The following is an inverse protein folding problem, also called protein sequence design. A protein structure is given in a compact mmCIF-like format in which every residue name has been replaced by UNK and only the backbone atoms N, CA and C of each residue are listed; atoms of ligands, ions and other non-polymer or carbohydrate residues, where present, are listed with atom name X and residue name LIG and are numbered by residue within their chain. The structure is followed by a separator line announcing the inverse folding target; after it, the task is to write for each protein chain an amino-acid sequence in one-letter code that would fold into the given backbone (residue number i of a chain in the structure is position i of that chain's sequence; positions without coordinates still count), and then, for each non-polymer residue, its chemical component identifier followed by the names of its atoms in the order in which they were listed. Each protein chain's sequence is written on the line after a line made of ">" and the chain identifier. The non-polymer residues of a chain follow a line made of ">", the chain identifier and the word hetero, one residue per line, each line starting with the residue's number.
data_IF_953142973854
#
_entry.id   IF_953142973854
#
_cell.length_a   1.000
_cell.length_b   1.000
_cell.length_c   1.000
_cell.angle_alpha   90.00
_cell.angle_beta   90.00
_cell.angle_gamma   90.00
#
_symmetry.space_group_name_H-M   'P 1'
#
loop_
_entity.id
_entity.type
_entity.pdbx_description
1 polymer ?
#
# COMPACT_ATOMS: atom_id res chain seq x y z
N UNK A 1 21.99 -34.81 -44.69
CA UNK A 1 22.72 -34.52 -43.27
C UNK A 1 21.86 -32.92 -42.71
N UNK A 2 20.59 -32.83 -41.93
CA UNK A 2 19.89 -31.94 -41.63
C UNK A 2 20.82 -31.20 -41.09
N UNK A 3 21.10 -30.39 -40.61
CA UNK A 3 21.46 -28.83 -39.71
C UNK A 3 20.40 -28.10 -39.50
N UNK A 4 19.47 -28.91 -38.47
CA UNK A 4 18.53 -27.90 -37.35
C UNK A 4 19.12 -26.49 -36.73
N UNK A 5 19.16 -25.13 -37.07
CA UNK A 5 19.37 -24.54 -36.43
C UNK A 5 18.23 -23.74 -35.56
N UNK A 6 18.22 -23.59 -34.13
CA UNK A 6 17.14 -23.44 -33.67
C UNK A 6 17.00 -21.84 -33.36
N UNK A 7 15.81 -20.69 -34.16
CA UNK A 7 15.75 -19.37 -34.07
C UNK A 7 15.12 -19.49 -32.71
N UNK A 8 16.09 -19.24 -31.87
CA UNK A 8 15.63 -18.76 -30.69
C UNK A 8 15.40 -16.88 -31.12
N UNK A 9 14.05 -16.88 -31.24
CA UNK A 9 13.28 -15.40 -31.16
C UNK A 9 13.56 -14.90 -29.92
N UNK A 10 14.26 -14.06 -29.45
CA UNK A 10 14.30 -13.24 -28.07
C UNK A 10 12.94 -12.37 -28.08
N UNK A 11 11.93 -12.34 -27.60
CA UNK A 11 10.55 -11.37 -27.71
C UNK A 11 10.94 -10.47 -27.12
N UNK A 12 11.94 -9.46 -27.40
CA UNK A 12 11.77 -8.07 -26.86
C UNK A 12 10.57 -7.28 -26.71
N UNK A 13 10.06 -7.52 -25.62
CA UNK A 13 8.98 -6.96 -24.92
C UNK A 13 9.64 -5.73 -24.84
N UNK A 14 8.78 -4.85 -25.55
CA UNK A 14 9.15 -3.27 -25.41
C UNK A 14 8.25 -2.73 -23.91
N UNK A 15 9.14 -2.70 -23.02
CA UNK A 15 8.45 -1.63 -21.89
C UNK A 15 7.93 -0.33 -22.35
N UNK A 16 7.12 0.20 -22.07
CA UNK A 16 6.92 1.70 -22.26
C UNK A 16 7.04 1.93 -21.02
N UNK A 17 7.92 2.92 -20.65
CA UNK A 17 7.77 3.29 -18.87
C UNK A 17 6.70 4.61 -19.06
N UNK A 18 5.68 4.27 -18.06
CA UNK A 18 4.89 5.29 -18.37
C UNK A 18 5.32 6.79 -17.35
N UNK A 19 5.23 7.78 -17.77
CA UNK A 19 5.64 8.95 -17.04
C UNK A 19 4.64 8.94 -15.87
N UNK A 20 5.29 8.92 -14.45
CA UNK A 20 5.08 8.74 -13.14
C UNK A 20 4.08 10.25 -13.01
N UNK A 21 2.82 9.49 -12.39
CA UNK A 21 1.56 10.60 -12.35
C UNK A 21 1.70 11.21 -11.05
N UNK A 22 1.36 12.91 -10.61
CA UNK A 22 1.57 13.00 -9.60
C UNK A 22 0.42 12.80 -8.71
N UNK A 23 0.69 12.85 -7.62
CA UNK A 23 -0.78 12.13 -6.77
C UNK A 23 -0.25 13.04 -5.02
N UNK A 24 -1.77 13.46 -4.59
CA UNK A 24 -1.23 14.26 -3.41
C UNK A 24 -2.70 14.13 -2.35
N UNK A 25 -2.26 14.36 -1.41
CA UNK A 25 -3.00 13.85 -0.14
C UNK A 25 -4.11 15.24 -0.37
N UNK A 26 -5.26 15.53 -0.23
CA UNK A 26 -6.01 16.26 -0.31
C UNK A 26 -6.48 16.69 1.32
N UNK A 27 -6.99 15.36 1.77
CA UNK A 27 -7.68 15.54 3.06
C UNK A 27 -7.11 14.49 3.72
N UNK A 28 -6.83 13.71 5.39
CA UNK A 28 -6.62 13.05 5.98
C UNK A 28 -7.18 13.03 7.41
N UNK A 29 -7.76 12.25 7.94
CA UNK A 29 -8.25 11.93 9.16
C UNK A 29 -8.12 10.76 10.09
N UNK A 30 -6.92 11.09 10.83
CA UNK A 30 -6.73 9.48 11.79
C UNK A 30 -6.79 9.44 13.10
N UNK A 31 -8.01 8.06 13.47
CA UNK A 31 -8.84 7.89 14.70
C UNK A 31 -8.68 6.49 15.02
N UNK A 32 -8.50 6.22 16.39
CA UNK A 32 -8.45 5.84 16.96
C UNK A 32 -9.93 5.03 17.65
N UNK A 33 -10.58 3.57 16.83
CA UNK A 33 -11.69 3.02 16.71
C UNK A 33 -11.60 2.24 18.31
N UNK A 34 -10.96 1.46 18.39
CA UNK A 34 -11.17 0.74 19.76
C UNK A 34 -10.03 0.40 20.02
N UNK A 35 -9.73 -0.01 21.86
CA UNK A 35 -8.39 0.11 22.36
C UNK A 35 -8.43 -1.68 22.98
N UNK A 36 -7.62 -1.93 23.24
CA UNK A 36 -7.73 -2.87 24.45
C UNK A 36 -7.62 -4.52 23.68
N UNK A 37 -7.51 -4.80 22.25
CA UNK A 37 -7.42 -6.52 22.14
C UNK A 37 -5.95 -7.00 22.60
N UNK A 38 -6.07 -8.33 23.56
CA UNK A 38 -5.15 -9.00 23.96
C UNK A 38 -4.70 -10.30 22.34
N UNK A 39 -3.51 -10.15 22.59
CA UNK A 39 -2.67 -11.10 21.12
C UNK A 39 -3.59 -12.33 21.26
N UNK A 40 -3.22 -12.48 19.73
CA UNK A 40 -3.96 -14.02 18.99
C UNK A 40 -4.77 -13.63 18.42
N UNK A 41 -5.65 -12.75 18.06
CA UNK A 41 -6.77 -12.85 17.63
C UNK A 41 -6.94 -11.54 16.44
N UNK A 42 -5.98 -10.38 16.38
CA UNK A 42 -5.78 -9.30 15.35
C UNK A 42 -4.65 -10.08 14.08
N UNK A 43 -5.87 -9.74 12.98
CA UNK A 43 -5.15 -10.16 11.75
C UNK A 43 -4.64 -8.76 11.76
N UNK A 44 -3.24 -9.11 11.15
CA UNK A 44 -2.12 -7.77 11.13
C UNK A 44 -2.54 -7.52 9.56
N UNK A 45 -3.28 -7.97 9.09
CA UNK A 45 -3.93 -7.29 7.93
C UNK A 45 -4.38 -6.29 7.56
N UNK A 46 -3.92 -5.14 7.05
CA UNK A 46 -5.31 -4.04 7.47
C UNK A 46 -6.55 -4.31 6.14
N UNK A 47 -7.66 -3.94 6.43
CA UNK A 47 -8.56 -3.87 5.60
C UNK A 47 -8.46 -2.54 4.88
N UNK A 48 -8.41 -2.69 3.09
CA UNK A 48 -8.31 -1.25 2.74
C UNK A 48 -9.39 -1.44 1.83
N UNK A 49 -10.51 -0.29 2.06
CA UNK A 49 -11.25 0.12 0.61
C UNK A 49 -11.01 1.37 -0.03
N UNK A 50 -11.13 1.39 -1.03
CA UNK A 50 -11.35 2.46 -2.33
C UNK A 50 -12.10 2.52 -2.99
N UNK A 51 -12.92 4.11 -2.80
CA UNK A 51 -13.89 4.35 -3.48
C UNK A 51 -13.24 6.07 -4.40
N UNK A 52 -13.87 5.93 -5.49
CA UNK A 52 -13.93 7.07 -6.93
C UNK A 52 -14.57 8.18 -6.06
N UNK A 53 -13.75 9.48 -5.82
CA UNK A 53 -14.59 10.50 -5.32
C UNK A 53 -15.65 10.56 -5.61
N UNK A 54 -17.16 10.92 -5.17
CA UNK A 54 -18.11 11.59 -5.72
C UNK A 54 -18.13 13.31 -5.26
N UNK A 55 -17.52 13.75 -4.95
CA UNK A 55 -17.26 15.34 -4.40
C UNK A 55 -16.47 16.04 -5.50
N UNK A 56 -15.39 15.01 -5.45
CA UNK A 56 -14.21 15.62 -6.48
C UNK A 56 -13.37 14.57 -7.76
N UNK A 57 -13.40 14.88 -8.96
CA UNK A 57 -13.07 14.39 -10.22
C UNK A 57 -11.78 14.26 -9.68
N UNK A 58 -11.09 13.28 -10.47
CA UNK A 58 -9.73 12.16 -10.29
C UNK A 58 -9.31 11.55 -9.21
N UNK A 59 -10.27 11.82 -7.71
CA UNK A 59 -9.84 11.80 -6.86
C UNK A 59 -10.39 10.71 -6.26
N UNK A 60 -9.53 10.22 -5.20
CA UNK A 60 -10.31 8.59 -4.76
C UNK A 60 -10.27 8.50 -2.97
N UNK A 61 -11.28 7.78 -2.13
CA UNK A 61 -11.20 8.01 -1.09
C UNK A 61 -10.75 6.86 -0.35
N UNK A 62 -9.74 6.89 0.32
CA UNK A 62 -9.00 5.85 0.76
C UNK A 62 -9.52 5.40 2.37
N UNK A 63 -10.18 4.28 2.65
CA UNK A 63 -10.43 4.10 4.14
C UNK A 63 -9.72 2.30 4.16
N UNK A 64 -8.71 2.89 5.29
CA UNK A 64 -7.97 1.57 6.09
C UNK A 64 -8.30 1.77 7.57
N UNK A 65 -8.31 0.20 7.95
CA UNK A 65 -8.78 -0.29 9.41
C UNK A 65 -7.65 -1.35 8.98
N UNK A 66 -6.71 -1.31 10.51
CA UNK A 66 -6.15 -2.44 10.84
C UNK A 66 -5.44 -1.91 12.23
N UNK A 67 -4.99 -3.40 12.91
CA UNK A 67 -4.55 -2.92 14.00
C UNK A 67 -2.97 -2.79 14.53
N UNK A 68 -3.32 -2.37 15.41
CA UNK A 68 -1.63 -1.48 15.41
C UNK A 68 -1.17 -1.62 17.19
N UNK A 69 -0.04 -1.95 17.45
CA UNK A 69 0.59 -2.26 18.88
C UNK A 69 -0.21 -0.86 19.96
N UNK A 70 -0.50 -1.10 21.12
CA UNK A 70 -0.66 0.58 21.71
C UNK A 70 0.12 1.36 22.09
N UNK A 71 1.22 1.28 21.85
CA UNK A 71 2.42 1.68 22.10
C UNK A 71 3.04 1.98 20.63
N UNK A 72 2.26 1.77 19.72
CA UNK A 72 3.14 2.74 17.93
C UNK A 72 2.74 4.18 18.44
N UNK A 73 4.46 4.79 18.10
CA UNK A 73 3.95 5.98 17.80
C UNK A 73 4.58 6.65 16.69
N UNK A 74 4.56 7.80 16.30
CA UNK A 74 4.64 9.08 15.18
C UNK A 74 3.95 8.46 14.07
N UNK A 75 2.64 7.73 14.34
CA UNK A 75 1.60 7.26 13.28
C UNK A 75 1.42 7.94 12.15
N UNK A 76 1.88 7.89 10.79
CA UNK A 76 1.29 8.93 10.00
C UNK A 76 1.13 8.44 8.49
N UNK A 77 1.34 8.74 7.44
CA UNK A 77 1.19 8.47 5.95
C UNK A 77 2.75 9.30 5.49
N UNK A 78 3.12 8.24 4.45
CA UNK A 78 4.51 9.04 3.49
C UNK A 78 3.56 10.28 2.77
N UNK A 79 4.03 11.56 3.10
CA UNK A 79 4.06 12.78 2.05
C UNK A 79 3.99 11.85 0.36
N UNK A 80 4.70 11.20 0.10
CA UNK A 80 5.26 10.75 -1.38
C UNK A 80 4.62 9.48 -1.51
N UNK A 81 2.85 9.76 -1.94
CA UNK A 81 2.11 8.58 -2.38
C UNK A 81 2.42 8.76 -4.46
N UNK A 82 3.27 9.37 -4.62
CA UNK A 82 3.21 9.36 -5.86
C UNK A 82 3.92 8.56 -6.23
N UNK A 83 4.83 7.61 -5.59
CA UNK A 83 5.34 6.19 -5.59
C UNK A 83 4.90 5.67 -6.72
N UNK A 84 5.20 5.24 -7.78
CA UNK A 84 4.59 3.88 -8.29
C UNK A 84 5.28 3.06 -8.89
N UNK A 85 5.02 1.43 -8.59
CA UNK A 85 5.56 0.40 -8.60
C UNK A 85 4.86 -0.54 -9.54
N UNK A 86 5.73 -1.37 -10.16
CA UNK A 86 4.99 -2.65 -10.42
C UNK A 86 5.70 -3.94 -9.86
N UNK A 87 4.73 -5.00 -9.31
CA UNK A 87 4.32 -5.65 -8.81
C UNK A 87 4.18 -6.99 -9.64
N UNK A 88 4.15 -8.06 -9.37
CA UNK A 88 4.20 -9.26 -9.70
C UNK A 88 3.20 -10.21 -9.31
N UNK A 89 1.86 -10.02 -9.73
CA UNK A 89 1.16 -10.72 -9.29
C UNK A 89 0.75 -12.78 -10.13
N UNK A 90 -0.11 -13.08 -9.55
CA UNK A 90 -0.54 -14.58 -10.51
C UNK A 90 -0.61 -14.21 -12.06
N UNK A 91 -1.20 -13.26 -12.27
CA UNK A 91 -2.25 -12.93 -13.37
C UNK A 91 -0.70 -12.60 -14.48
N UNK A 92 0.32 -12.12 -13.81
CA UNK A 92 1.14 -10.84 -14.46
C UNK A 92 1.58 -10.08 -13.48
N UNK A 93 2.60 -9.02 -14.20
CA UNK A 93 3.30 -7.42 -13.38
C UNK A 93 1.59 -6.58 -13.53
N UNK A 94 1.46 -6.30 -12.20
CA UNK A 94 -0.01 -4.92 -12.10
C UNK A 94 1.12 -3.55 -11.70
N UNK A 95 0.69 -2.77 -12.41
CA UNK A 95 1.46 -1.21 -11.74
C UNK A 95 0.28 -0.68 -10.50
N UNK A 96 1.29 -0.31 -9.70
CA UNK A 96 0.32 -0.03 -8.17
C UNK A 96 0.95 1.44 -7.85
N UNK A 97 0.54 1.76 -7.23
CA UNK A 97 0.37 2.92 -6.21
C UNK A 97 0.51 2.58 -5.20
N UNK A 98 2.26 3.03 -4.65
CA UNK A 98 2.10 2.38 -3.12
C UNK A 98 1.82 3.45 -2.15
N UNK A 99 1.09 3.19 -1.10
CA UNK A 99 0.94 4.15 0.01
C UNK A 99 1.15 3.57 1.53
N UNK A 100 2.67 4.11 2.14
CA UNK A 100 3.06 4.20 3.13
C UNK A 100 2.35 4.44 4.39
N UNK A 101 2.15 3.28 5.24
CA UNK A 101 1.79 3.81 6.82
C UNK A 101 2.58 4.09 7.66
N UNK A 102 3.59 4.68 8.02
CA UNK A 102 4.56 4.32 9.01
C UNK A 102 4.36 4.94 10.70
N UNK A 103 5.04 4.19 11.24
CA UNK A 103 4.69 4.20 12.32
C UNK A 103 6.05 3.47 13.16
N UNK A 104 6.41 4.28 14.48
CA UNK A 104 7.76 3.57 15.28
C UNK A 104 7.25 2.69 15.70
N UNK A 105 7.83 1.48 15.78
CA UNK A 105 7.59 0.47 16.63
C UNK A 105 8.15 0.40 17.76
N UNK A 106 8.21 0.56 19.10
CA UNK A 106 9.19 1.03 20.16
C UNK A 106 9.50 -0.16 21.21
N UNK A 107 9.78 -1.53 20.09
CA UNK A 107 9.92 -3.05 21.07
C UNK A 107 10.58 -3.47 20.80
N UNK A 108 11.88 -4.32 21.37
CA UNK A 108 12.30 -5.12 21.45
C UNK A 108 11.75 -6.77 21.59
N UNK A 109 10.19 -6.90 21.98
CA UNK A 109 9.57 -7.97 22.35
C UNK A 109 7.95 -7.88 22.07
N UNK A 110 7.43 -8.16 20.65
CA UNK A 110 6.55 -7.96 20.59
C UNK A 110 5.63 -8.85 20.98
N UNK A 111 5.98 -9.71 21.14
CA UNK A 111 4.60 -11.07 21.83
C UNK A 111 3.39 -10.50 23.12
N UNK A 112 4.12 -9.22 23.80
CA UNK A 112 3.25 -8.96 24.54
C UNK A 112 2.36 -7.86 24.72
N UNK A 113 2.21 -7.11 23.47
CA UNK A 113 1.75 -6.03 23.29
C UNK A 113 -0.02 -6.29 23.51
N UNK A 114 -0.75 -5.25 24.12
CA UNK A 114 -1.92 -4.69 22.97
C UNK A 114 -1.92 -4.50 21.80
N UNK A 115 -3.15 -4.68 21.42
CA UNK A 115 -2.93 -3.91 19.95
C UNK A 115 -4.87 -3.02 20.26
N UNK A 116 -4.68 -1.95 19.09
CA UNK A 116 -5.46 -1.32 18.96
C UNK A 116 -6.01 -0.95 17.63
N UNK A 117 -7.39 -0.54 17.28
CA UNK A 117 -8.24 -0.77 15.63
C UNK A 117 -8.15 0.88 15.45
N UNK A 118 -7.15 1.18 14.50
CA UNK A 118 -7.23 2.65 14.17
C UNK A 118 -7.93 2.59 12.77
N UNK A 119 -8.46 3.48 12.36
CA UNK A 119 -9.09 3.85 11.23
C UNK A 119 -8.23 4.97 10.77
N UNK A 120 -7.98 4.92 9.15
CA UNK A 120 -7.53 6.14 8.72
C UNK A 120 -8.02 6.23 7.54
N UNK A 121 -8.27 7.58 7.28
CA UNK A 121 -9.04 8.20 6.33
C UNK A 121 -8.67 9.32 5.63
N UNK A 122 -8.24 9.08 3.88
CA UNK A 122 -7.82 10.10 3.63
C UNK A 122 -8.56 10.11 2.08
N UNK A 123 -8.24 11.29 1.21
CA UNK A 123 -8.39 11.25 -0.24
C UNK A 123 -7.29 11.93 -0.68
N UNK A 124 -7.23 11.13 -1.78
CA UNK A 124 -5.54 11.91 -2.66
C UNK A 124 -5.90 11.67 -4.03
N UNK A 125 -5.79 12.87 -5.04
CA UNK A 125 -5.84 12.84 -6.38
C UNK A 125 -4.74 12.83 -7.22
N UNK A 126 -5.01 12.74 -8.52
CA UNK A 126 -4.37 11.71 -9.33
C UNK A 126 -4.37 13.15 -10.25
N UNK A 127 -3.09 13.22 -10.36
CA UNK A 127 -2.42 14.10 -11.88
C UNK A 127 -2.41 13.62 -13.29
N UNK A 128 -3.37 13.09 -14.18
CA UNK A 128 -2.46 12.39 -15.17
C UNK A 128 -3.00 10.86 -14.96
N UNK A 129 -1.68 10.05 -15.40
CA UNK A 129 -2.30 8.38 -15.36
C UNK A 129 -2.99 7.96 -14.14
N UNK A 130 -3.89 7.28 -14.20
CA UNK A 130 -4.58 6.20 -13.12
C UNK A 130 -3.90 4.68 -12.79
N UNK A 131 -3.19 4.78 -11.83
CA UNK A 131 -2.97 3.19 -11.70
C UNK A 131 -4.28 2.33 -11.73
N UNK A 132 -3.86 0.99 -12.29
CA UNK A 132 -5.07 0.09 -11.76
C UNK A 132 -5.32 -0.50 -10.74
N UNK A 133 -4.22 -0.31 -9.43
CA UNK A 133 -4.37 -1.18 -8.59
C UNK A 133 -3.36 0.03 -7.25
N UNK A 134 -4.19 0.05 -5.85
CA UNK A 134 -3.09 0.56 -4.99
C UNK A 134 -2.67 -0.60 -4.29
N UNK A 135 -1.04 -0.13 -3.54
CA UNK A 135 -0.69 -1.16 -2.71
C UNK A 135 -0.61 -0.17 -1.08
N UNK A 136 -1.19 -0.16 -0.37
CA UNK A 136 -1.00 -0.27 0.79
C UNK A 136 0.40 -0.98 1.59
N UNK A 137 0.69 -0.51 2.26
CA UNK A 137 2.32 -0.99 2.55
C UNK A 137 2.41 -0.21 4.18
N UNK A 138 2.78 -1.41 5.04
CA UNK A 138 3.27 -0.49 6.54
C UNK A 138 4.60 -0.42 6.97
N UNK A 139 5.11 0.28 6.91
CA UNK A 139 6.51 0.86 7.39
C UNK A 139 6.70 1.02 8.57
N UNK A 140 7.42 0.25 9.13
CA UNK A 140 7.39 -0.29 10.81
C UNK A 140 9.18 0.04 11.36
N UNK A 141 9.33 1.05 12.16
CA UNK A 141 11.00 1.99 12.20
C UNK A 141 11.36 2.29 10.99
N UNK A 142 12.29 1.99 10.89
CA UNK A 142 13.23 2.27 9.57
C UNK A 142 12.93 1.41 8.38
N UNK A 143 12.77 1.78 7.12
CA UNK A 143 12.43 1.47 5.68
C UNK A 143 13.40 0.38 5.62
N UNK A 144 15.15 0.30 6.03
CA UNK A 144 16.03 -0.47 5.75
C UNK A 144 15.25 -2.16 6.48
N UNK A 145 14.55 -2.09 7.95
CA UNK A 145 14.13 -2.91 8.61
C UNK A 145 12.95 -3.63 8.32
N UNK A 146 11.75 -3.13 7.43
CA UNK A 146 10.69 -3.52 7.27
C UNK A 146 10.23 -4.68 7.10
N UNK A 147 9.83 -5.58 7.57
CA UNK A 147 9.25 -6.58 7.59
C UNK A 147 7.38 -6.53 7.89
N UNK A 148 6.61 -6.34 6.81
CA UNK A 148 5.51 -5.68 6.58
C UNK A 148 4.68 -6.10 6.16
N UNK A 149 3.39 -6.10 6.52
CA UNK A 149 2.24 -7.21 5.70
C UNK A 149 1.77 -6.00 4.33
N UNK A 150 1.42 -6.28 3.94
CA UNK A 150 1.09 -5.81 2.35
C UNK A 150 -0.76 -6.05 2.20
N UNK A 151 -1.18 -5.21 1.97
CA UNK A 151 -2.48 -5.32 0.74
C UNK A 151 -2.75 -4.23 -0.32
N UNK A 152 -3.16 -5.37 -1.61
CA UNK A 152 -3.59 -4.49 -2.77
C UNK A 152 -5.06 -4.61 -2.65
N UNK A 153 -5.49 -3.38 -3.30
CA UNK A 153 -6.89 -3.10 -3.94
C UNK A 153 -6.76 -3.03 -5.10
N UNK A 154 -7.05 -3.87 -5.95
CA UNK A 154 -7.67 -3.51 -7.36
C UNK A 154 -8.87 -2.08 -7.56
N UNK A 155 -8.68 -1.52 -8.58
CA UNK A 155 -9.57 -0.40 -9.29
C UNK A 155 -10.84 -1.63 -9.77
N UNK A 156 -12.35 -1.51 -9.48
CA UNK A 156 -13.18 -2.25 -10.01
C UNK A 156 -13.87 -1.43 -11.22
#
# INVERSE_FOLDING_TARGET
>A
MDTQQPIASSASGTFTATESSKATIKKQSLRLIASGLMGQMASKEPLVSLHKSGDFQDCYDVLIHMYLPDHARNLHLSENISNCGIIEIWNGPIEVREIDIIYDNPAGHPEIYAYSLWEIKFRYCVEGREMPAIRVRYVIGDPETTNGTVTSVEKT
#
